data_IF_596295235260
#
_entry.id   IF_596295235260
#
_cell.length_a   1.000
_cell.length_b   1.000
_cell.length_c   1.000
_cell.angle_alpha   90.00
_cell.angle_beta   90.00
_cell.angle_gamma   90.00
#
_symmetry.space_group_name_H-M   'P 1'
#
loop_
_entity.id
_entity.type
_entity.pdbx_description
1 polymer ?
#
# COMPACT_ATOMS: atom_id res chain seq x y z
N UNK A 1 19.61 11.01 8.63
CA UNK A 1 19.72 12.50 8.03
C UNK A 1 19.01 12.67 7.33
N UNK A 2 18.56 13.96 7.51
CA UNK A 2 17.37 14.90 6.82
C UNK A 2 17.52 14.62 5.36
N UNK A 3 17.20 14.53 4.63
CA UNK A 3 16.80 15.24 3.22
C UNK A 3 15.68 15.56 2.93
N UNK A 4 15.88 17.01 3.15
CA UNK A 4 14.67 17.99 2.92
C UNK A 4 14.99 17.83 1.06
N UNK A 5 14.10 16.91 0.69
CA UNK A 5 13.82 16.94 -0.91
C UNK A 5 13.12 18.88 -0.89
N UNK A 6 13.79 19.32 -2.04
CA UNK A 6 12.90 20.64 -2.71
C UNK A 6 11.44 20.00 -3.24
N UNK A 7 10.86 19.76 -2.39
CA UNK A 7 9.37 19.46 -3.47
C UNK A 7 8.93 20.62 -4.19
N UNK A 8 9.69 20.04 -5.38
CA UNK A 8 9.01 20.81 -6.72
C UNK A 8 7.49 20.81 -6.55
N UNK A 9 6.36 21.68 -6.31
CA UNK A 9 5.08 22.02 -6.73
C UNK A 9 5.24 21.46 -7.66
N UNK A 10 3.75 20.13 -8.04
CA UNK A 10 3.53 19.39 -9.40
C UNK A 10 2.27 20.12 -9.04
N UNK A 11 2.10 20.79 -10.59
CA UNK A 11 0.68 21.04 -11.37
C UNK A 11 0.34 20.02 -11.93
N UNK A 12 -0.80 19.73 -12.12
CA UNK A 12 -1.44 17.99 -12.34
C UNK A 12 -2.53 18.97 -13.41
N UNK A 13 -2.29 18.21 -14.71
CA UNK A 13 -3.35 18.70 -15.92
C UNK A 13 -4.12 17.41 -16.09
N UNK A 14 -4.81 16.56 -15.12
CA UNK A 14 -5.28 15.16 -15.22
C UNK A 14 -4.57 13.99 -15.94
N UNK A 15 -3.32 14.19 -16.53
CA UNK A 15 -2.70 13.06 -17.64
C UNK A 15 -1.67 12.30 -16.71
N UNK A 16 -2.11 11.20 -16.03
CA UNK A 16 -0.90 10.43 -15.61
C UNK A 16 0.26 9.91 -16.26
N UNK A 17 1.59 10.51 -16.51
CA UNK A 17 2.83 10.34 -17.26
C UNK A 17 3.74 9.30 -16.50
N UNK A 18 4.07 8.40 -16.93
CA UNK A 18 4.91 7.28 -16.35
C UNK A 18 5.69 8.04 -14.87
N UNK A 19 6.55 8.99 -14.80
CA UNK A 19 7.00 9.85 -14.19
C UNK A 19 6.12 10.04 -12.88
N UNK A 20 4.90 11.01 -13.49
CA UNK A 20 3.80 10.86 -12.32
C UNK A 20 2.82 9.94 -11.60
N UNK A 21 3.07 8.57 -12.37
CA UNK A 21 2.53 7.31 -11.74
C UNK A 21 3.13 6.62 -10.77
N UNK A 22 4.95 7.04 -11.17
CA UNK A 22 5.97 6.50 -9.71
C UNK A 22 6.16 7.29 -8.61
N UNK A 23 5.31 8.31 -9.17
CA UNK A 23 5.74 9.31 -7.96
C UNK A 23 3.87 9.44 -6.81
N UNK A 24 3.05 8.93 -7.87
CA UNK A 24 1.52 8.84 -7.27
C UNK A 24 1.79 7.68 -6.31
N UNK A 25 2.31 6.19 -6.66
CA UNK A 25 2.49 5.13 -6.07
C UNK A 25 3.73 5.37 -4.90
N UNK A 26 5.04 5.88 -5.38
CA UNK A 26 5.74 6.26 -4.23
C UNK A 26 5.50 6.90 -2.83
N UNK A 27 4.66 8.22 -3.36
CA UNK A 27 3.93 8.70 -2.14
C UNK A 27 2.87 7.97 -1.35
N UNK A 28 2.08 7.16 -2.23
CA UNK A 28 1.11 6.59 -1.33
C UNK A 28 2.07 5.59 -0.74
N UNK A 29 3.12 4.47 -0.60
CA UNK A 29 3.89 3.86 -0.01
C UNK A 29 4.52 4.48 0.99
N UNK A 30 4.93 5.73 0.60
CA UNK A 30 5.31 6.58 2.05
C UNK A 30 4.63 6.59 2.51
N UNK A 31 3.05 6.77 2.71
CA UNK A 31 2.28 7.00 3.81
C UNK A 31 1.71 6.00 3.79
N UNK A 32 2.59 4.65 3.61
CA UNK A 32 1.68 3.15 4.03
C UNK A 32 0.40 3.19 3.47
N UNK A 33 -0.17 3.54 2.67
CA UNK A 33 -1.49 3.64 2.45
C UNK A 33 -1.78 2.29 1.61
N UNK A 34 -3.03 1.72 2.17
CA UNK A 34 -3.54 0.82 0.63
C UNK A 34 -3.93 1.42 -0.54
N UNK A 35 -4.74 0.63 -0.92
CA UNK A 35 -5.20 1.38 -2.34
C UNK A 35 -7.05 1.75 -1.68
N UNK A 36 -7.39 1.00 -0.94
CA UNK A 36 -9.07 1.42 -0.42
C UNK A 36 -8.73 2.67 0.72
N UNK A 37 -7.59 3.04 1.77
CA UNK A 37 -7.34 4.16 1.79
C UNK A 37 -6.93 5.44 1.28
N UNK A 38 -6.86 5.50 0.37
CA UNK A 38 -6.29 6.37 -0.93
C UNK A 38 -7.70 6.80 -1.70
N UNK A 39 -8.29 5.62 -1.68
CA UNK A 39 -9.80 5.71 -2.38
C UNK A 39 -10.91 6.37 -1.60
N UNK A 40 -10.55 5.98 -0.66
CA UNK A 40 -11.71 6.55 0.84
C UNK A 40 -11.36 8.07 0.50
N UNK A 41 -10.43 8.83 0.88
CA UNK A 41 -9.14 9.69 1.06
C UNK A 41 -9.69 10.50 -0.34
N UNK A 42 -9.39 10.31 -1.47
CA UNK A 42 -10.05 10.70 -2.51
C UNK A 42 -11.41 10.81 -3.38
N UNK A 43 -12.01 10.13 -2.71
CA UNK A 43 -13.59 9.67 -2.71
C UNK A 43 -13.89 9.10 -4.22
N UNK A 44 -12.82 8.01 -4.72
CA UNK A 44 -13.39 7.13 -5.76
C UNK A 44 -13.04 5.68 -5.62
N UNK A 45 -13.05 4.88 -6.53
CA UNK A 45 -12.85 3.41 -6.39
C UNK A 45 -11.47 2.69 -6.24
N UNK A 46 -10.67 2.01 -5.35
CA UNK A 46 -10.00 1.89 -4.94
C UNK A 46 -9.48 1.27 -6.19
N UNK A 47 -9.65 0.83 -7.22
CA UNK A 47 -9.57 -0.13 -8.42
C UNK A 47 -9.02 1.26 -9.82
N UNK A 48 -9.08 2.02 -9.40
CA UNK A 48 -9.19 3.03 -10.22
C UNK A 48 -7.75 3.89 -9.63
N UNK A 49 -7.31 3.90 -9.04
CA UNK A 49 -6.08 4.29 -8.35
C UNK A 49 -5.30 3.18 -8.66
N UNK A 50 -5.38 2.05 -8.21
CA UNK A 50 -4.39 0.85 -9.46
C UNK A 50 -4.09 0.94 -10.55
N UNK A 51 -5.22 1.35 -11.10
CA UNK A 51 -5.12 1.39 -13.02
C UNK A 51 -4.68 2.46 -13.45
N UNK A 52 -4.59 3.93 -12.59
CA UNK A 52 -3.77 4.71 -12.79
C UNK A 52 -2.22 4.34 -12.73
N UNK A 53 -1.90 4.09 -11.61
CA UNK A 53 -0.45 3.67 -11.21
C UNK A 53 -0.05 2.40 -11.97
N UNK A 54 -0.83 1.34 -12.64
CA UNK A 54 -0.26 0.24 -13.57
C UNK A 54 -0.13 0.64 -14.91
N UNK A 55 -0.83 2.00 -15.34
CA UNK A 55 -1.14 2.62 -16.59
C UNK A 55 -1.91 1.84 -17.77
N UNK A 56 -2.96 1.23 -16.42
CA UNK A 56 -4.43 1.01 -17.55
C UNK A 56 -5.46 2.18 -17.88
N UNK A 57 -5.14 3.17 -17.19
CA UNK A 57 -5.94 4.19 -17.42
C UNK A 57 -5.24 5.49 -17.26
N UNK A 58 -5.44 5.96 -17.80
CA UNK A 58 -3.87 7.26 -18.56
C UNK A 58 -4.26 8.88 -17.96
N UNK A 59 -6.16 9.04 -17.52
CA UNK A 59 -6.41 10.50 -17.36
C UNK A 59 -7.57 10.13 -16.27
N UNK A 60 -7.94 11.62 -15.61
CA UNK A 60 -9.02 11.24 -14.56
C UNK A 60 -9.92 12.46 -14.89
N UNK A 61 -11.02 12.67 -14.62
CA UNK A 61 -11.84 13.76 -14.95
C UNK A 61 -11.10 14.72 -14.10
N UNK A 62 -12.07 16.15 -14.64
CA UNK A 62 -11.37 17.69 -13.80
C UNK A 62 -11.66 17.74 -12.90
N UNK A 63 -12.66 17.07 -12.14
CA UNK A 63 -12.91 17.43 -10.54
C UNK A 63 -12.06 16.53 -10.00
N UNK A 64 -11.22 15.57 -10.25
CA UNK A 64 -9.98 14.67 -9.75
C UNK A 64 -9.45 15.36 -9.52
N UNK A 65 -8.53 16.03 -10.71
CA UNK A 65 -7.42 16.76 -11.21
C UNK A 65 -6.62 17.59 -9.77
N UNK A 66 -7.82 18.48 -8.93
CA UNK A 66 -7.11 19.66 -7.62
C UNK A 66 -7.14 18.87 -6.44
N UNK A 67 -7.92 17.42 -6.24
CA UNK A 67 -7.73 16.47 -5.60
C UNK A 67 -6.29 15.37 -5.12
N UNK A 68 -5.80 15.00 -6.10
CA UNK A 68 -5.18 14.17 -6.96
C UNK A 68 -4.04 14.56 -6.93
N UNK A 69 -3.81 16.26 -7.25
CA UNK A 69 -2.44 17.76 -6.94
C UNK A 69 -2.59 17.79 -5.28
N UNK A 70 -3.32 17.74 -5.05
CA UNK A 70 -3.53 17.69 -3.32
C UNK A 70 -2.86 16.93 -2.35
N UNK A 71 -3.02 15.78 -3.07
CA UNK A 71 -2.40 14.42 -2.29
C UNK A 71 -0.80 14.59 -3.12
N UNK A 72 -0.41 14.85 -4.31
CA UNK A 72 0.87 14.46 -4.59
C UNK A 72 1.27 15.98 -3.89
N UNK A 73 1.03 16.84 -4.01
CA UNK A 73 1.45 18.37 -3.02
C UNK A 73 1.88 18.22 -1.41
N UNK A 74 0.89 16.89 -0.77
CA UNK A 74 1.67 16.54 0.96
C UNK A 74 -0.07 17.41 1.33
N UNK A 75 -0.69 17.68 0.71
CA UNK A 75 -1.74 18.86 1.63
C UNK A 75 -2.63 17.75 2.44
N UNK A 76 -2.63 16.50 2.48
CA UNK A 76 -3.19 15.65 3.44
C UNK A 76 -2.28 14.78 3.92
N UNK A 77 -1.06 15.15 3.90
CA UNK A 77 -0.12 14.13 4.79
C UNK A 77 0.02 13.95 6.03
N UNK A 78 -0.38 15.22 6.88
CA UNK A 78 -0.63 15.40 8.18
C UNK A 78 -1.76 15.00 9.17
N UNK A 79 -2.95 14.63 8.09
CA UNK A 79 -4.28 14.29 8.41
C UNK A 79 -3.55 12.62 8.44
N UNK A 80 -3.01 12.15 7.31
CA UNK A 80 -2.89 10.84 6.89
C UNK A 80 -2.12 10.03 8.48
N UNK A 81 -0.65 10.60 8.53
CA UNK A 81 -0.39 10.34 9.43
C UNK A 81 -0.88 10.29 11.42
N UNK A 82 -1.71 11.59 11.19
CA UNK A 82 -2.55 11.61 12.90
C UNK A 82 -3.44 10.34 12.58
N UNK A 83 -3.85 9.84 11.26
CA UNK A 83 -4.91 8.62 11.19
C UNK A 83 -4.16 7.76 11.61
N UNK A 84 -3.08 7.42 10.49
CA UNK A 84 -2.26 5.78 11.13
C UNK A 84 -1.74 5.43 12.62
N UNK A 85 -1.70 6.59 13.26
CA UNK A 85 -1.59 6.55 15.15
C UNK A 85 -2.56 6.17 15.48
N UNK A 86 -4.11 5.71 14.92
CA UNK A 86 -4.88 5.32 16.01
C UNK A 86 -4.93 3.75 16.18
N UNK A 87 -4.71 3.07 16.71
CA UNK A 87 -4.68 1.40 17.37
C UNK A 87 -5.49 1.04 16.45
N UNK A 88 -7.16 1.46 16.41
CA UNK A 88 -8.36 0.47 15.71
C UNK A 88 -7.86 0.67 14.21
N UNK A 89 -7.05 1.79 13.44
CA UNK A 89 -7.20 1.59 12.03
C UNK A 89 -6.02 1.54 11.66
N UNK A 90 -4.75 1.67 12.54
CA UNK A 90 -3.74 0.51 11.18
C UNK A 90 -2.59 1.54 12.26
N UNK A 91 -1.30 1.02 12.96
CA UNK A 91 -0.40 1.09 13.04
C UNK A 91 0.46 0.04 13.45
N UNK A 92 1.79 -0.14 12.14
CA UNK A 92 2.85 -0.44 12.09
C UNK A 92 4.09 0.44 12.68
N UNK A 93 4.73 0.56 13.85
CA UNK A 93 5.29 1.28 14.50
C UNK A 93 6.66 1.89 13.53
N UNK A 94 6.69 0.75 13.01
CA UNK A 94 8.26 1.05 11.75
C UNK A 94 7.69 0.09 10.36
N UNK A 95 7.72 1.47 9.16
CA UNK A 95 7.18 1.01 7.91
C UNK A 95 7.84 0.09 7.42
N UNK A 96 7.16 -0.53 7.07
CA UNK A 96 7.46 -2.53 6.54
C UNK A 96 8.44 -2.31 5.46
N UNK A 97 9.41 -2.62 4.96
CA UNK A 97 10.37 -3.07 3.38
C UNK A 97 9.38 -3.05 2.56
N UNK A 98 9.12 -2.17 1.09
CA UNK A 98 9.00 -2.49 0.16
C UNK A 98 8.18 -3.47 -0.54
N UNK A 99 9.05 -5.00 -0.72
CA UNK A 99 8.13 -6.35 -0.59
C UNK A 99 7.46 -6.53 0.09
N UNK A 100 7.49 -6.21 1.50
CA UNK A 100 6.34 -6.72 2.35
C UNK A 100 5.12 -5.83 2.29
N UNK A 101 5.24 -4.38 1.65
CA UNK A 101 4.30 -3.67 1.25
C UNK A 101 3.68 -4.20 0.19
N UNK A 102 4.20 -4.45 -0.89
CA UNK A 102 3.87 -5.25 -2.45
C UNK A 102 2.78 -6.70 -2.04
N UNK A 103 3.74 -7.45 -1.12
CA UNK A 103 2.89 -8.74 -0.56
C UNK A 103 1.72 -8.61 0.14
N UNK A 104 1.47 -7.63 0.84
CA UNK A 104 0.50 -7.13 1.83
C UNK A 104 -0.82 -6.24 0.64
N UNK A 105 -0.42 -5.56 -0.26
CA UNK A 105 -1.28 -5.13 -1.61
C UNK A 105 -1.51 -6.25 -2.27
N UNK A 106 -0.91 -7.41 -2.79
CA UNK A 106 -1.36 -8.59 -3.40
C UNK A 106 -2.79 -9.43 -2.53
N UNK A 107 -2.34 -9.08 -1.13
CA UNK A 107 -3.08 -10.42 -0.32
C UNK A 107 -4.71 -9.37 -0.28
N UNK A 108 -4.29 -8.30 -0.24
CA UNK A 108 -5.33 -7.09 0.35
C UNK A 108 -6.25 -7.38 -1.15
N UNK A 109 -5.94 -6.90 -2.37
CA UNK A 109 -6.36 -6.75 -3.69
C UNK A 109 -7.30 -7.98 -3.97
N UNK A 110 -6.56 -8.93 -3.49
CA UNK A 110 -7.16 -10.36 -3.84
C UNK A 110 -7.98 -10.87 -2.93
N UNK A 111 -7.62 -10.91 -1.91
CA UNK A 111 -9.41 -10.71 -0.85
C UNK A 111 -10.12 -9.73 -1.10
N UNK A 112 -9.99 -8.53 -1.48
CA UNK A 112 -11.08 -7.40 -2.44
C UNK A 112 -11.61 -8.25 -3.25
N UNK A 113 -10.91 -8.49 -4.36
CA UNK A 113 -11.60 -9.30 -5.43
C UNK A 113 -12.55 -10.39 -4.95
N UNK A 114 -12.39 -10.97 -4.04
CA UNK A 114 -13.10 -12.46 -3.91
C UNK A 114 -14.26 -11.69 -3.05
N UNK A 115 -14.71 -10.84 -3.00
CA UNK A 115 -15.97 -9.90 -2.34
C UNK A 115 -17.45 -10.92 -2.55
N UNK A 116 -17.42 -10.90 -3.33
CA UNK A 116 -18.27 -12.14 -4.37
C UNK A 116 -18.82 -13.67 -4.14
N UNK A 117 -17.41 -14.03 -3.63
CA UNK A 117 -17.11 -15.43 -3.34
C UNK A 117 -16.67 -16.03 -1.81
N UNK A 118 -17.48 -15.65 -0.96
CA UNK A 118 -17.17 -15.81 0.31
C UNK A 118 -16.26 -17.17 0.78
N UNK A 119 -16.38 -18.58 0.17
CA UNK A 119 -15.69 -19.60 0.20
C UNK A 119 -14.09 -19.47 -0.13
N UNK A 120 -13.62 -18.86 -1.43
CA UNK A 120 -12.99 -18.34 -1.48
C UNK A 120 -11.87 -17.75 -0.67
N UNK A 121 -12.93 -16.70 -0.15
CA UNK A 121 -11.94 -15.15 0.68
C UNK A 121 -11.87 -16.39 2.35
N UNK A 122 -12.38 -17.08 2.48
CA UNK A 122 -12.06 -18.13 3.43
C UNK A 122 -11.16 -19.26 3.32
N UNK A 123 -10.79 -19.81 2.27
CA UNK A 123 -9.59 -20.38 1.64
C UNK A 123 -8.56 -19.59 1.68
N UNK A 124 -8.49 -18.69 1.05
CA UNK A 124 -7.41 -17.60 1.00
C UNK A 124 -6.85 -17.54 2.36
N UNK A 125 -7.69 -17.05 3.09
CA UNK A 125 -7.04 -16.39 4.82
C UNK A 125 -6.76 -18.59 5.54
N UNK A 126 -7.23 -19.47 5.15
CA UNK A 126 -6.84 -20.02 5.41
C UNK A 126 -5.52 -20.95 5.19
N UNK A 127 -5.47 -20.43 3.53
CA UNK A 127 -4.22 -21.02 3.10
C UNK A 127 -2.92 -20.61 3.55
N UNK A 128 -3.03 -18.80 3.98
CA UNK A 128 -2.52 -18.35 4.58
C UNK A 128 -1.69 -18.28 5.97
N UNK A 129 -2.59 -18.49 6.58
CA UNK A 129 -2.51 -19.54 7.89
C UNK A 129 -1.60 -19.80 8.02
N UNK A 130 -1.76 -20.90 6.93
CA UNK A 130 -1.31 -22.65 7.04
C UNK A 130 0.12 -22.15 6.82
N UNK A 131 0.63 -21.31 5.37
CA UNK A 131 1.95 -20.76 5.03
C UNK A 131 2.59 -20.12 5.65
N UNK A 132 2.14 -19.29 6.72
CA UNK A 132 2.57 -18.62 7.64
C UNK A 132 3.28 -19.30 8.73
N UNK A 133 2.26 -20.24 9.43
CA UNK A 133 3.00 -21.34 10.76
C UNK A 133 4.41 -21.84 10.38
N UNK A 134 4.21 -22.80 8.75
CA UNK A 134 4.77 -23.82 8.53
C UNK A 134 6.44 -22.57 7.88
N UNK A 135 6.16 -21.41 7.69
CA UNK A 135 7.15 -20.61 7.79
C UNK A 135 7.91 -20.23 8.95
N UNK A 136 7.24 -19.64 9.69
CA UNK A 136 7.55 -19.27 11.27
C UNK A 136 7.86 -20.51 12.07
N UNK A 137 7.71 -21.86 11.73
CA UNK A 137 8.19 -23.36 12.21
C UNK A 137 9.29 -23.54 11.59
N UNK A 138 9.51 -23.62 10.44
CA UNK A 138 10.92 -23.90 9.61
C UNK A 138 12.07 -22.29 9.92
N UNK A 139 11.79 -21.38 9.88
CA UNK A 139 12.65 -20.18 10.39
C UNK A 139 13.17 -20.89 12.18
N UNK A 140 12.54 -21.01 12.80
CA UNK A 140 12.60 -21.95 14.17
C UNK A 140 13.17 -22.75 14.17
N UNK A 141 12.99 -23.71 13.73
CA UNK A 141 14.33 -24.92 13.32
C UNK A 141 15.32 -24.21 12.55
N UNK A 142 15.46 -24.04 11.59
CA UNK A 142 17.19 -23.24 11.11
C UNK A 142 17.62 -22.54 12.30
N UNK A 143 16.95 -22.02 13.02
CA UNK A 143 17.71 -21.39 14.04
C UNK A 143 18.57 -22.27 15.24
N UNK A 144 17.69 -22.56 15.48
CA UNK A 144 17.91 -24.36 16.64
C UNK A 144 18.91 -24.83 15.76
N UNK A 145 18.72 -25.52 14.71
CA UNK A 145 19.98 -26.15 14.10
C UNK A 145 21.20 -25.50 13.86
N UNK A 146 21.02 -24.23 13.72
CA UNK A 146 22.35 -23.42 13.87
C UNK A 146 22.77 -23.00 15.14
N UNK A 147 22.23 -22.84 16.10
CA UNK A 147 22.64 -23.08 17.03
C UNK A 147 23.30 -24.33 17.87
N UNK A 148 22.52 -25.16 17.47
CA UNK A 148 23.38 -26.92 18.05
C UNK A 148 24.83 -27.37 17.25
N UNK A 149 24.79 -26.40 15.97
CA UNK A 149 26.10 -26.84 15.32
C UNK A 149 26.92 -26.23 15.09
N UNK A 150 26.93 -24.90 15.83
CA UNK A 150 27.92 -24.16 16.10
C UNK A 150 28.70 -23.95 17.39
N UNK A 151 28.20 -25.37 18.51
CA UNK A 151 28.65 -25.77 19.50
C UNK A 151 29.42 -26.81 19.29
#
# INVERSE_FOLDING_TARGET
MNQKSSLKIVKFDGVFTPALRRRLQAKRLELGLPYQRLGMLLQINWSTIRKWECGQTRCCNINLRKRVENFLNGKYDKLIIKQMQDPLTGSYPIRPSYNVIKCMEKFSNTYQILKPRPDLRASLIKNLDLVTNQSIEHLFQSTLDKIINNN
#
